data_IF_286075279191
#
_entry.id   IF_286075279191
#
_cell.length_a   1.000
_cell.length_b   1.000
_cell.length_c   1.000
_cell.angle_alpha   90.00
_cell.angle_beta   90.00
_cell.angle_gamma   90.00
#
_symmetry.space_group_name_H-M   'P 1'
#
loop_
_entity.id
_entity.type
_entity.pdbx_description
1 polymer ?
#
# COMPACT_ATOMS: atom_id res chain seq x y z
N UNK A 1 22.24 -19.47 -7.35
CA UNK A 1 22.93 -18.43 -8.07
C UNK A 1 21.61 -17.79 -8.32
N UNK A 2 21.02 -16.81 -6.89
CA UNK A 2 19.68 -16.09 -7.05
C UNK A 2 19.94 -15.08 -7.16
N UNK A 3 20.68 -14.58 -8.81
CA UNK A 3 20.63 -13.12 -9.07
C UNK A 3 19.78 -12.33 -9.12
N UNK A 4 18.56 -13.16 -9.73
CA UNK A 4 17.11 -12.18 -10.05
C UNK A 4 16.38 -11.97 -8.53
N UNK A 5 16.35 -12.77 -7.95
CA UNK A 5 16.15 -12.49 -6.68
C UNK A 5 16.19 -11.25 -6.11
N UNK A 6 17.78 -11.44 -5.86
CA UNK A 6 18.78 -10.28 -4.81
C UNK A 6 18.46 -8.07 -5.72
N UNK A 7 17.93 -8.61 -7.11
CA UNK A 7 17.70 -7.63 -7.66
C UNK A 7 16.63 -7.23 -7.84
N UNK A 8 15.37 -8.31 -7.81
CA UNK A 8 14.07 -7.63 -7.38
C UNK A 8 13.80 -7.39 -5.63
N UNK A 9 14.50 -7.31 -4.92
CA UNK A 9 14.85 -7.14 -3.58
C UNK A 9 15.18 -5.83 -3.68
N UNK A 10 16.20 -5.44 -4.51
CA UNK A 10 16.50 -4.02 -4.16
C UNK A 10 15.70 -2.59 -4.32
N UNK A 11 14.70 -3.60 -5.82
CA UNK A 11 13.78 -2.63 -6.49
C UNK A 11 12.57 -2.40 -5.45
N UNK A 12 12.37 -3.45 -5.17
CA UNK A 12 11.00 -3.09 -3.72
C UNK A 12 11.29 -2.41 -2.87
N UNK A 13 12.75 -2.75 -2.25
CA UNK A 13 13.41 -1.80 -1.41
C UNK A 13 13.45 -0.15 -1.29
N UNK A 14 13.49 0.28 -2.68
CA UNK A 14 13.57 1.10 -3.18
C UNK A 14 12.04 1.88 -3.26
N UNK A 15 11.08 1.18 -3.72
CA UNK A 15 10.28 1.33 -3.56
C UNK A 15 9.22 1.14 -2.29
N UNK A 16 9.06 0.61 -1.26
CA UNK A 16 8.68 0.55 0.01
C UNK A 16 9.38 1.64 0.75
N UNK A 17 9.82 2.28 0.01
CA UNK A 17 11.04 3.55 0.82
C UNK A 17 9.85 4.66 0.74
N UNK A 18 9.53 4.55 -0.88
CA UNK A 18 8.69 5.59 -1.50
C UNK A 18 7.28 5.67 -0.55
N UNK A 19 6.53 4.53 -0.75
CA UNK A 19 5.87 4.40 -0.28
C UNK A 19 5.13 4.03 1.54
N UNK A 20 6.28 4.23 1.83
CA UNK A 20 5.70 4.49 3.66
C UNK A 20 6.08 5.66 3.54
N UNK A 21 6.64 6.55 2.73
CA UNK A 21 7.24 8.17 3.04
C UNK A 21 5.73 8.88 2.48
N UNK A 22 4.78 8.48 1.50
CA UNK A 22 3.55 8.65 1.52
C UNK A 22 2.39 8.33 2.17
N UNK A 23 2.49 7.43 2.89
CA UNK A 23 1.52 6.82 3.59
C UNK A 23 1.69 7.83 5.17
N UNK A 24 2.56 8.14 5.44
CA UNK A 24 3.18 8.55 6.42
C UNK A 24 2.96 10.28 6.50
N UNK A 25 2.87 10.77 4.96
CA UNK A 25 2.49 11.60 4.73
C UNK A 25 0.68 12.01 4.40
N UNK A 26 -0.21 10.82 4.02
CA UNK A 26 -1.27 10.63 4.37
C UNK A 26 -1.83 10.81 5.61
N UNK A 27 -1.35 9.76 6.85
CA UNK A 27 -1.47 9.73 7.78
C UNK A 27 -1.32 11.61 8.31
N UNK A 28 -0.59 11.80 8.03
CA UNK A 28 -0.55 13.41 8.67
C UNK A 28 -1.19 14.74 8.07
N UNK A 29 -1.66 14.53 6.90
CA UNK A 29 -2.22 15.13 5.98
C UNK A 29 -3.86 14.99 6.47
N UNK A 30 -4.40 13.79 6.68
CA UNK A 30 -5.93 13.31 7.20
C UNK A 30 -5.74 13.69 8.63
N UNK A 31 -4.84 13.79 9.65
CA UNK A 31 -5.16 14.19 11.00
C UNK A 31 -5.31 15.63 10.75
N UNK A 32 -4.62 16.36 10.52
CA UNK A 32 -4.73 18.31 10.10
C UNK A 32 -5.97 18.25 9.46
N UNK A 33 -6.35 17.29 8.47
CA UNK A 33 -7.40 17.63 7.48
C UNK A 33 -8.77 17.47 8.78
N UNK A 34 -8.78 16.55 9.21
CA UNK A 34 -9.87 16.41 10.42
C UNK A 34 -10.26 17.21 11.47
N UNK A 35 -8.68 17.59 11.68
CA UNK A 35 -8.81 18.84 12.87
C UNK A 35 -9.32 20.28 12.38
N UNK A 36 -8.94 20.68 11.07
CA UNK A 36 -9.69 21.91 10.51
C UNK A 36 -10.79 21.52 10.10
N UNK A 37 -11.22 20.59 10.38
CA UNK A 37 -12.81 20.48 9.25
C UNK A 37 -14.03 21.58 10.85
N UNK A 38 -13.61 22.92 11.52
CA UNK A 38 -14.84 23.36 11.51
C UNK A 38 -15.16 24.13 10.03
N UNK A 39 -16.53 24.16 10.91
CA UNK A 39 -17.85 24.98 9.81
C UNK A 39 -17.08 26.26 9.99
N UNK A 40 -17.22 26.96 8.62
CA UNK A 40 -16.68 28.10 7.88
C UNK A 40 -14.89 28.25 7.45
N UNK A 41 -14.61 27.59 7.62
CA UNK A 41 -13.34 27.79 7.16
C UNK A 41 -13.18 27.42 5.40
N UNK A 42 -12.64 28.41 4.78
CA UNK A 42 -12.16 28.68 3.18
C UNK A 42 -11.42 27.55 2.63
N UNK A 43 -10.52 26.75 3.87
CA UNK A 43 -8.87 26.16 3.27
C UNK A 43 -9.13 24.49 3.20
N UNK A 44 -10.73 23.81 3.31
CA UNK A 44 -10.94 22.27 3.88
C UNK A 44 -10.49 22.00 2.22
N UNK A 45 -11.90 22.49 1.35
CA UNK A 45 -11.96 22.27 -0.32
C UNK A 45 -10.59 22.24 -0.51
N UNK A 46 -9.49 22.61 -0.42
CA UNK A 46 -7.76 22.55 -0.80
C UNK A 46 -7.15 21.51 -0.73
N UNK A 47 -7.20 21.37 1.08
CA UNK A 47 -6.50 20.08 1.71
C UNK A 47 -7.08 18.89 0.77
N UNK A 48 -8.56 19.10 0.54
CA UNK A 48 -9.01 17.71 0.16
C UNK A 48 -8.73 17.57 -1.40
N UNK A 49 -8.74 18.17 -2.13
CA UNK A 49 -7.93 18.32 -3.57
C UNK A 49 -6.63 17.97 -3.66
N UNK A 50 -5.90 18.26 -2.73
CA UNK A 50 -4.36 18.17 -2.71
C UNK A 50 -4.21 16.80 -2.15
N UNK A 51 -4.61 16.19 -0.93
CA UNK A 51 -5.39 14.69 -0.64
C UNK A 51 -5.36 13.95 -1.98
N UNK A 52 -6.93 14.20 -3.15
CA UNK A 52 -7.22 13.53 -4.07
C UNK A 52 -5.59 13.22 -4.93
N UNK A 53 -5.33 14.22 -5.41
CA UNK A 53 -3.87 14.49 -6.59
C UNK A 53 -3.10 13.66 -5.90
N UNK A 54 -2.57 13.77 -4.73
CA UNK A 54 -1.88 12.43 -4.11
C UNK A 54 -2.39 11.38 -4.33
N UNK A 55 -3.66 10.92 -3.84
CA UNK A 55 -4.25 9.50 -3.60
C UNK A 55 -4.34 8.65 -5.29
N UNK A 56 -4.29 9.68 -6.13
CA UNK A 56 -4.03 9.29 -7.53
C UNK A 56 -2.43 8.85 -7.99
N UNK A 57 -1.60 9.71 -7.11
CA UNK A 57 -0.63 9.22 -7.98
C UNK A 57 -0.15 8.10 -7.03
N UNK A 58 -0.46 8.17 -5.97
CA UNK A 58 -0.40 6.54 -4.33
C UNK A 58 -1.04 5.81 -5.12
N UNK A 59 -2.18 5.48 -5.86
CA UNK A 59 -2.76 4.50 -6.33
C UNK A 59 -2.18 3.85 -7.64
N UNK A 60 -1.22 4.79 -8.76
CA UNK A 60 -0.36 4.45 -9.68
C UNK A 60 0.93 3.43 -9.24
N UNK A 61 1.35 4.18 -8.17
CA UNK A 61 2.55 3.88 -7.71
C UNK A 61 2.46 2.06 -7.24
N UNK A 62 1.20 1.95 -6.56
CA UNK A 62 0.52 0.64 -5.82
C UNK A 62 0.29 -0.23 -6.68
N UNK A 63 -0.12 0.22 -7.79
CA UNK A 63 0.03 -0.65 -9.01
C UNK A 63 1.03 -1.09 -9.88
N UNK A 64 1.89 -0.07 -9.86
CA UNK A 64 3.15 -0.61 -10.31
C UNK A 64 4.11 -2.09 -9.53
N UNK A 65 4.25 -1.23 -7.88
CA UNK A 65 4.42 -1.95 -7.31
C UNK A 65 3.90 -3.69 -6.96
N UNK A 66 2.47 -3.61 -7.47
CA UNK A 66 2.27 -5.01 -7.41
C UNK A 66 2.21 -5.78 -8.58
N UNK A 67 2.81 -5.30 -9.68
CA UNK A 67 3.27 -5.99 -11.18
C UNK A 67 4.60 -6.27 -10.52
N UNK A 68 5.76 -5.75 -10.03
CA UNK A 68 6.91 -6.45 -9.68
C UNK A 68 6.67 -7.53 -8.65
N UNK A 69 5.46 -7.41 -7.92
CA UNK A 69 5.51 -8.50 -7.12
C UNK A 69 4.86 -9.77 -7.90
N UNK A 70 3.79 -9.78 -8.28
CA UNK A 70 2.98 -10.67 -9.17
C UNK A 70 3.76 -11.18 -10.20
N UNK A 71 4.68 -10.57 -10.89
CA UNK A 71 5.30 -10.41 -12.27
C UNK A 71 6.66 -11.14 -11.82
N UNK A 72 7.44 -11.07 -10.49
CA UNK A 72 8.64 -11.05 -10.67
C UNK A 72 9.20 -12.11 -8.91
N UNK A 73 8.24 -10.95 -8.33
CA UNK A 73 8.88 -11.78 -7.02
C UNK A 73 8.22 -13.17 -6.24
N UNK A 74 7.11 -13.21 -6.59
CA UNK A 74 6.37 -14.29 -6.20
C UNK A 74 6.33 -15.65 -7.35
N UNK A 75 6.92 -15.83 -8.45
CA UNK A 75 7.75 -16.18 -9.58
C UNK A 75 8.33 -17.07 -8.77
N UNK A 76 9.77 -16.18 -8.67
CA UNK A 76 11.02 -16.60 -8.01
C UNK A 76 11.45 -17.47 -7.05
N UNK A 77 10.20 -16.88 -6.02
CA UNK A 77 9.71 -17.28 -4.14
C UNK A 77 9.51 -19.00 -4.45
N UNK A 78 8.48 -18.70 -5.63
CA UNK A 78 7.69 -20.01 -5.61
C UNK A 78 8.51 -21.46 -6.64
N UNK A 79 9.35 -20.76 -7.24
CA UNK A 79 10.89 -21.40 -7.84
C UNK A 79 11.84 -21.84 -6.90
N UNK A 80 11.78 -21.44 -5.63
CA UNK A 80 12.93 -21.84 -4.91
C UNK A 80 12.24 -22.51 -3.30
N UNK A 81 11.19 -22.24 -3.58
CA UNK A 81 10.78 -22.70 -2.00
C UNK A 81 9.53 -23.85 -1.98
N UNK A 82 9.54 -24.78 -1.36
CA UNK A 82 8.62 -25.41 -1.44
C UNK A 82 7.51 -25.33 -0.57
N UNK A 83 6.01 -25.69 -0.44
CA UNK A 83 5.25 -25.44 0.17
C UNK A 83 5.50 -25.55 1.71
N UNK A 84 6.46 -26.71 2.19
CA UNK A 84 6.16 -27.30 2.86
C UNK A 84 7.76 -26.54 3.71
N UNK A 85 8.48 -25.55 3.13
CA UNK A 85 9.48 -25.24 3.46
C UNK A 85 8.90 -23.76 4.19
N UNK A 86 7.85 -23.48 3.88
CA UNK A 86 7.31 -21.87 4.05
C UNK A 86 5.55 -22.26 4.83
N UNK A 87 5.76 -21.04 6.77
CA UNK A 87 4.83 -21.13 7.53
C UNK A 87 5.08 -19.35 7.94
N UNK A 88 4.09 -19.13 7.37
CA UNK A 88 2.29 -19.68 6.53
C UNK A 88 3.02 -19.76 5.06
N UNK A 89 2.30 -20.30 4.18
CA UNK A 89 2.73 -21.01 3.38
C UNK A 89 2.58 -19.06 1.82
N UNK A 90 3.66 -19.41 1.19
CA UNK A 90 3.73 -18.29 0.34
C UNK A 90 2.72 -17.85 0.02
N UNK A 91 1.30 -19.33 -0.49
CA UNK A 91 0.41 -19.06 -1.47
C UNK A 91 -0.63 -18.20 -0.28
N UNK A 92 -0.58 -18.93 1.16
CA UNK A 92 -1.79 -18.38 2.04
C UNK A 92 -1.33 -16.72 2.42
N UNK A 93 -0.12 -16.25 2.18
CA UNK A 93 0.29 -14.80 2.37
C UNK A 93 -0.03 -14.32 1.78
N UNK A 94 0.29 -14.79 0.21
CA UNK A 94 -0.35 -14.18 -1.26
C UNK A 94 -2.09 -13.50 -1.20
N UNK A 95 -2.89 -14.98 -0.94
CA UNK A 95 -4.10 -14.38 -0.79
C UNK A 95 -4.67 -13.52 0.12
N UNK A 96 -3.66 -13.25 1.35
CA UNK A 96 -3.83 -12.49 2.50
C UNK A 96 -3.42 -10.94 1.93
N UNK A 97 -1.99 -10.96 1.57
CA UNK A 97 -1.41 -9.51 0.79
C UNK A 97 -2.99 -8.90 -0.20
N UNK A 98 -3.24 -9.97 -1.59
CA UNK A 98 -4.77 -9.45 -2.30
C UNK A 98 -5.49 -9.06 -1.74
N UNK A 99 -5.88 -9.50 -0.80
CA UNK A 99 -6.97 -9.32 0.06
C UNK A 99 -7.39 -7.88 0.64
N UNK A 100 -5.80 -7.63 1.38
CA UNK A 100 -5.73 -6.21 2.01
C UNK A 100 -5.29 -5.36 0.59
N UNK A 101 -4.48 -5.31 -0.29
CA UNK A 101 -4.52 -4.38 -0.64
C UNK A 101 -5.75 -4.18 -2.20
N UNK A 102 -6.31 -4.94 -2.29
CA UNK A 102 -7.79 -4.68 -3.58
C UNK A 102 -8.37 -4.15 -2.31
N UNK A 103 -8.46 -4.31 -1.09
CA UNK A 103 -9.84 -3.78 -0.07
C UNK A 103 -9.42 -2.18 0.10
N UNK A 104 -7.89 -1.96 0.26
CA UNK A 104 -7.23 -0.62 0.63
C UNK A 104 -7.37 0.15 -0.75
N UNK A 105 -7.42 -0.21 -2.22
CA UNK A 105 -7.44 0.24 -2.88
C UNK A 105 -8.79 0.41 -3.73
N UNK A 106 -9.66 -0.43 -3.04
CA UNK A 106 -11.05 -0.35 -3.57
C UNK A 106 -11.53 0.98 -2.51
N UNK A 107 -11.01 1.31 -1.63
CA UNK A 107 -11.24 2.45 -0.51
C UNK A 107 -11.05 3.72 -1.29
N UNK A 108 -9.21 3.73 -1.17
CA UNK A 108 -8.75 5.20 -2.52
C UNK A 108 -9.44 4.91 -3.59
N UNK A 109 -9.77 4.59 -4.25
CA UNK A 109 -10.75 4.92 -5.35
C UNK A 109 -12.28 5.31 -4.75
N UNK A 110 -12.47 5.00 -4.15
CA UNK A 110 -14.28 5.39 -3.75
C UNK A 110 -13.65 7.39 -2.40
N UNK A 111 -12.73 7.10 -2.42
CA UNK A 111 -12.08 8.51 -1.98
C UNK A 111 -12.10 9.70 -2.81
N UNK A 112 -11.42 9.10 -4.02
CA UNK A 112 -10.93 9.69 -5.66
C UNK A 112 -12.37 10.17 -5.86
N UNK A 113 -12.87 9.43 -5.99
CA UNK A 113 -14.25 9.50 -6.96
C UNK A 113 -15.40 10.26 -6.26
N UNK A 114 -15.44 10.10 -5.16
CA UNK A 114 -16.07 11.67 -4.53
C UNK A 114 -15.71 12.62 -4.65
N UNK A 115 -14.15 13.08 -3.77
CA UNK A 115 -13.84 13.86 -4.11
C UNK A 115 -13.52 15.05 -5.47
N UNK A 116 -13.83 14.45 -6.46
CA UNK A 116 -13.88 14.54 -8.20
C UNK A 116 -14.63 16.05 -8.26
N UNK A 117 -15.91 16.16 -7.12
CA UNK A 117 -16.54 16.95 -7.90
C UNK A 117 -17.43 17.63 -5.80
N UNK A 118 -16.17 18.31 -5.09
CA UNK A 118 -16.07 18.99 -4.41
C UNK A 118 -17.35 19.86 -4.12
N UNK A 119 -18.11 20.31 -5.16
CA UNK A 119 -19.52 21.49 -4.96
C UNK A 119 -21.03 20.64 -4.20
N UNK A 120 -20.61 19.34 -4.41
CA UNK A 120 -21.77 18.60 -3.64
C UNK A 120 -22.32 18.23 -2.39
N UNK A 121 -20.73 18.57 -2.00
CA UNK A 121 -20.27 18.66 -0.25
C UNK A 121 -21.08 19.26 0.72
N UNK A 122 -22.32 19.14 1.28
CA UNK A 122 -23.23 20.30 1.89
C UNK A 122 -22.90 20.12 3.34
N UNK A 123 -22.04 19.11 3.84
CA UNK A 123 -22.08 19.11 5.73
C UNK A 123 -21.05 18.80 5.74
N UNK A 124 -20.35 18.73 7.09
CA UNK A 124 -18.99 18.38 7.85
C UNK A 124 -19.47 16.36 7.88
N UNK A 125 -20.21 16.21 8.03
CA UNK A 125 -20.67 14.82 8.15
C UNK A 125 -20.54 14.48 7.07
N UNK A 126 -20.48 14.95 5.45
CA UNK A 126 -20.18 14.36 4.51
C UNK A 126 -19.03 14.42 4.01
N UNK A 127 -17.72 15.31 4.87
CA UNK A 127 -16.62 15.21 4.74
C UNK A 127 -15.81 14.46 5.38
N UNK A 128 -16.80 14.05 6.58
CA UNK A 128 -16.39 12.86 7.46
C UNK A 128 -16.53 11.66 6.92
N UNK A 129 -17.05 11.56 6.18
CA UNK A 129 -17.62 10.13 5.54
C UNK A 129 -16.49 10.46 4.35
N UNK A 130 -15.93 11.37 3.71
CA UNK A 130 -15.23 10.96 2.61
C UNK A 130 -14.04 10.72 3.18
N UNK A 131 -13.30 11.39 4.46
CA UNK A 131 -12.01 11.12 5.05
C UNK A 131 -12.18 10.05 5.59
N UNK A 132 -13.20 9.07 5.91
CA UNK A 132 -12.82 8.00 6.63
C UNK A 132 -12.33 6.83 5.05
N UNK A 133 -13.06 7.27 4.00
CA UNK A 133 -12.51 6.22 3.14
C UNK A 133 -11.17 6.08 2.99
N UNK A 134 -10.24 7.49 2.82
CA UNK A 134 -9.08 7.55 2.65
C UNK A 134 -8.69 6.94 4.32
N UNK A 135 -9.06 7.08 5.27
CA UNK A 135 -8.48 6.28 6.39
C UNK A 135 -8.37 4.57 6.14
N UNK A 136 -9.48 3.82 5.55
CA UNK A 136 -9.79 3.00 5.52
C UNK A 136 -9.04 2.48 4.72
N UNK A 137 -8.67 2.98 3.59
CA UNK A 137 -7.38 2.89 2.38
C UNK A 137 -6.37 2.65 2.99
N UNK A 138 -5.82 3.53 3.97
CA UNK A 138 -4.15 3.40 4.90
C UNK A 138 -4.39 2.72 5.58
N UNK A 139 -5.27 1.76 6.47
CA UNK A 139 -5.16 0.93 7.41
C UNK A 139 -5.03 -0.66 6.46
N UNK A 140 -5.81 -0.81 5.42
CA UNK A 140 -5.87 -1.69 4.61
C UNK A 140 -4.34 -1.96 4.25
N UNK A 141 -3.89 -0.96 3.25
CA UNK A 141 -2.44 -1.09 2.85
C UNK A 141 -1.26 -1.14 3.63
N UNK A 142 -1.43 -0.49 5.32
CA UNK A 142 -0.32 -0.64 6.20
C UNK A 142 -0.56 -2.46 6.14
N UNK A 143 -1.97 -2.73 6.59
CA UNK A 143 -1.88 -4.15 6.92
C UNK A 143 -1.03 -5.26 5.67
N UNK A 144 -1.12 -4.62 4.43
CA UNK A 144 -1.01 -5.35 2.83
C UNK A 144 0.48 -5.65 3.23
N UNK A 145 1.26 -4.31 3.82
CA UNK A 145 3.04 -3.97 3.57
C UNK A 145 3.63 -4.79 4.46
N UNK A 146 2.74 -4.35 5.56
CA UNK A 146 3.26 -5.94 7.00
C UNK A 146 3.39 -7.32 7.00
N UNK A 147 2.15 -7.35 6.35
CA UNK A 147 1.76 -8.95 5.73
C UNK A 147 3.22 -9.31 4.78
N UNK A 148 3.10 -8.24 3.96
CA UNK A 148 4.39 -8.74 3.19
C UNK A 148 5.54 -8.80 3.47
N UNK A 149 6.19 -7.44 4.71
CA UNK A 149 7.43 -7.69 5.11
C UNK A 149 7.42 -8.92 6.19
N UNK A 150 6.47 -9.28 6.80
CA UNK A 150 6.54 -10.34 7.89
C UNK A 150 6.59 -11.79 7.33
N UNK A 151 6.36 -11.77 6.25
CA UNK A 151 5.84 -13.31 5.47
C UNK A 151 6.56 -13.92 4.10
N UNK A 152 6.48 -12.64 3.32
CA UNK A 152 7.01 -12.84 1.87
C UNK A 152 8.38 -12.04 1.55
N UNK A 153 8.54 -11.22 1.92
CA UNK A 153 10.05 -10.55 2.27
C UNK A 153 11.51 -11.02 2.72
N UNK A 154 10.82 -11.43 4.35
CA UNK A 154 11.25 -12.45 5.24
C UNK A 154 11.62 -13.72 4.40
N UNK A 155 10.77 -13.86 3.40
CA UNK A 155 11.26 -15.43 3.66
C UNK A 155 12.00 -15.58 2.16
N UNK A 156 11.77 -14.26 1.50
CA UNK A 156 13.10 -13.65 0.26
C UNK A 156 14.35 -13.45 0.51
N UNK A 157 14.58 -13.41 1.81
CA UNK A 157 16.15 -12.70 2.34
C UNK A 157 16.55 -14.28 2.60
N UNK A 158 15.76 -15.06 3.24
CA UNK A 158 16.60 -16.33 4.02
C UNK A 158 16.50 -17.13 2.77
N UNK A 159 16.40 -17.41 1.66
CA UNK A 159 16.57 -18.28 0.51
C UNK A 159 17.80 -17.49 -0.18
N UNK A 160 18.15 -16.24 0.38
CA UNK A 160 19.10 -15.36 -0.81
C UNK A 160 20.41 -15.76 0.29
N UNK A 161 20.19 -15.89 1.84
CA UNK A 161 21.09 -16.18 2.96
C UNK A 161 21.84 -18.12 2.71
N UNK A 162 20.61 -18.45 2.87
CA UNK A 162 20.94 -20.00 2.38
C UNK A 162 21.84 -20.26 1.07
N UNK A 163 21.23 -19.61 0.09
CA UNK A 163 22.52 -20.09 -1.22
C UNK A 163 24.00 -19.52 -1.29
N UNK A 164 24.03 -18.31 -0.22
CA UNK A 164 25.50 -18.19 0.46
C UNK A 164 26.35 -18.67 0.91
N UNK A 165 25.40 -19.28 2.12
CA UNK A 165 25.97 -20.10 3.13
C UNK A 165 26.53 -21.80 2.32
N UNK A 166 25.95 -21.98 0.89
CA UNK A 166 25.85 -23.17 0.38
C UNK A 166 26.96 -23.05 -0.92
N UNK A 167 27.07 -22.33 -1.11
CA UNK A 167 28.57 -21.56 -2.10
C UNK A 167 30.02 -21.74 -2.13
#
# INVERSE_FOLDING_TARGET
MYNGLSDVLKILQEEHYGLAQELHQYDMALQSTVDACVPGDLDWKHSVQELRVRAIGFAAQLKHHLRIEDEQLLPELQACLSEEDTVPSLRFSSLLMEQYFWSGLSYLNLFIDQTEQLIEFRSTKDLKRMLYYLREALIHLSEYFKVEQEYVLLQAVRVLEDDQAEG
#
